data_IF_315810558609
#
_entry.id   IF_315810558609
#
_cell.length_a   1.000
_cell.length_b   1.000
_cell.length_c   1.000
_cell.angle_alpha   90.00
_cell.angle_beta   90.00
_cell.angle_gamma   90.00
#
_symmetry.space_group_name_H-M   'P 1'
#
loop_
_entity.id
_entity.type
_entity.pdbx_description
1 polymer ?
#
# COMPACT_ATOMS: atom_id res chain seq x y z
N UNK A 1 -62.16 -5.16 15.55
CA UNK A 1 -61.17 -5.12 14.65
C UNK A 1 -60.71 -4.05 15.23
N UNK A 2 -59.38 -4.30 15.48
CA UNK A 2 -57.68 -3.55 15.81
C UNK A 2 -57.34 -3.51 15.02
N UNK A 3 -56.28 -2.68 14.37
CA UNK A 3 -55.43 -2.82 13.18
C UNK A 3 -54.12 -1.69 13.39
N UNK A 4 -53.29 -2.46 14.35
CA UNK A 4 -52.07 -1.80 14.89
C UNK A 4 -50.90 -2.54 14.95
N UNK A 5 -50.69 -3.75 14.17
CA UNK A 5 -49.32 -3.77 15.00
C UNK A 5 -48.22 -3.67 13.77
N UNK A 6 -47.80 -2.91 13.95
CA UNK A 6 -46.76 -2.14 12.66
C UNK A 6 -45.49 -2.66 13.22
N UNK A 7 -45.10 -4.19 13.14
CA UNK A 7 -43.89 -4.68 14.00
C UNK A 7 -42.25 -3.54 13.42
N UNK A 8 -41.93 -3.08 14.14
CA UNK A 8 -40.89 -2.51 14.25
C UNK A 8 -39.40 -3.99 13.94
N UNK A 9 -38.99 -3.84 12.71
CA UNK A 9 -37.92 -4.52 12.68
C UNK A 9 -36.77 -4.16 12.88
N UNK A 10 -36.59 -4.37 13.98
CA UNK A 10 -34.95 -4.11 14.88
C UNK A 10 -33.84 -4.53 13.57
N UNK A 11 -33.15 -3.05 13.26
CA UNK A 11 -31.84 -3.61 12.54
C UNK A 11 -30.94 -5.17 12.74
N UNK A 12 -30.33 -5.64 12.15
CA UNK A 12 -29.65 -6.65 12.42
C UNK A 12 -28.76 -6.73 13.43
N UNK A 13 -28.38 -7.91 13.69
CA UNK A 13 -27.83 -8.22 14.62
C UNK A 13 -26.88 -7.83 14.74
N UNK A 14 -26.14 -6.67 15.58
CA UNK A 14 -24.79 -6.03 15.59
C UNK A 14 -23.32 -7.60 16.01
N UNK A 15 -23.05 -8.02 15.14
CA UNK A 15 -21.97 -9.24 15.48
C UNK A 15 -21.01 -8.58 16.51
N UNK A 16 -21.23 -8.65 17.88
CA UNK A 16 -20.04 -8.28 18.97
C UNK A 16 -18.72 -8.45 18.64
N UNK A 17 -18.18 -9.63 17.95
CA UNK A 17 -16.98 -9.58 17.22
C UNK A 17 -16.54 -9.20 16.13
N UNK A 18 -16.65 -8.20 15.35
CA UNK A 18 -16.20 -7.76 14.68
C UNK A 18 -15.96 -5.88 15.06
N UNK A 19 -15.84 -5.54 16.26
CA UNK A 19 -16.06 -3.53 16.81
C UNK A 19 -15.20 -3.22 15.98
N UNK A 20 -13.83 -4.09 15.84
CA UNK A 20 -12.71 -3.16 15.65
C UNK A 20 -12.74 -3.27 13.63
N UNK A 21 -12.93 -3.73 13.33
CA UNK A 21 -13.06 -4.35 12.16
C UNK A 21 -13.99 -2.78 11.44
N UNK A 22 -14.96 -2.65 11.82
CA UNK A 22 -16.04 -1.62 11.65
C UNK A 22 -15.98 -0.29 12.03
N UNK A 23 -14.95 0.01 13.01
CA UNK A 23 -14.26 1.10 13.46
C UNK A 23 -12.91 0.97 12.47
N UNK A 24 -12.16 0.48 11.85
CA UNK A 24 -11.27 0.39 10.81
C UNK A 24 -11.74 0.99 9.61
N UNK A 25 -12.81 0.25 8.88
CA UNK A 25 -13.62 0.65 7.80
C UNK A 25 -14.19 1.62 7.99
N UNK A 26 -14.85 2.32 8.93
CA UNK A 26 -14.91 3.88 9.21
C UNK A 26 -14.12 4.75 9.19
N UNK A 27 -13.38 4.38 10.19
CA UNK A 27 -11.58 5.35 10.00
C UNK A 27 -11.44 5.41 8.40
N UNK A 28 -11.02 4.76 7.65
CA UNK A 28 -11.20 4.55 6.04
C UNK A 28 -11.75 5.75 5.29
N UNK A 29 -13.07 5.21 5.34
CA UNK A 29 -13.80 6.20 4.90
C UNK A 29 -13.73 7.71 5.32
N UNK A 30 -13.59 8.04 6.59
CA UNK A 30 -13.56 9.36 7.13
C UNK A 30 -11.90 9.84 6.46
N UNK A 31 -11.11 8.94 6.69
CA UNK A 31 -9.67 9.47 5.81
C UNK A 31 -9.49 9.86 4.02
N UNK A 32 -10.65 9.31 3.97
CA UNK A 32 -11.04 9.46 2.29
C UNK A 32 -11.51 10.80 2.12
N UNK A 33 -12.65 11.19 2.75
CA UNK A 33 -13.64 12.46 3.12
C UNK A 33 -12.77 14.07 3.62
N UNK A 34 -11.89 13.27 4.68
CA UNK A 34 -11.17 14.88 5.23
C UNK A 34 -10.08 14.81 5.92
N UNK A 35 -9.20 13.50 5.21
CA UNK A 35 -7.92 13.16 5.33
C UNK A 35 -7.50 12.29 6.49
N UNK A 36 -6.28 12.38 6.95
CA UNK A 36 -6.09 11.33 7.97
C UNK A 36 -6.04 12.03 9.31
N UNK A 37 -6.23 13.29 9.51
CA UNK A 37 -6.47 13.91 10.56
C UNK A 37 -7.56 14.97 11.49
N UNK A 38 -8.43 14.64 9.70
CA UNK A 38 -9.80 15.61 9.62
C UNK A 38 -10.73 14.53 10.19
N UNK A 39 -10.86 13.78 11.18
CA UNK A 39 -11.59 13.65 11.79
C UNK A 39 -11.21 12.41 13.57
N UNK A 40 -12.34 12.13 14.21
CA UNK A 40 -12.13 12.07 15.70
C UNK A 40 -12.85 10.67 15.93
N UNK A 41 -12.38 9.93 16.92
CA UNK A 41 -12.74 8.22 17.35
C UNK A 41 -14.65 8.64 17.19
N UNK A 42 -15.20 9.42 17.95
CA UNK A 42 -16.27 10.13 18.38
C UNK A 42 -16.99 9.81 16.51
N UNK A 43 -16.60 10.38 15.54
CA UNK A 43 -16.81 10.95 14.48
C UNK A 43 -16.82 9.17 13.69
N UNK A 44 -15.53 7.92 14.34
CA UNK A 44 -15.73 6.99 13.77
C UNK A 44 -16.66 6.12 14.09
N UNK A 45 -17.05 6.11 15.33
CA UNK A 45 -18.02 5.62 16.59
C UNK A 45 -19.20 5.96 15.60
N UNK A 46 -19.75 7.02 15.40
CA UNK A 46 -21.37 7.73 14.86
C UNK A 46 -21.35 6.87 13.58
N UNK A 47 -20.37 7.18 12.36
CA UNK A 47 -20.00 6.42 11.56
C UNK A 47 -20.35 4.38 11.26
N UNK A 48 -19.52 4.53 12.22
CA UNK A 48 -19.90 2.60 12.96
C UNK A 48 -20.69 2.04 13.68
N UNK A 49 -21.93 3.46 13.44
CA UNK A 49 -23.16 3.39 14.35
C UNK A 49 -23.15 2.25 15.79
N UNK A 50 -22.31 2.93 16.30
CA UNK A 50 -21.66 2.71 17.72
C UNK A 50 -21.90 3.74 18.72
N UNK A 51 -21.79 3.61 20.13
CA UNK A 51 -21.80 4.53 21.10
C UNK A 51 -20.42 5.22 21.06
N UNK A 52 -20.54 6.48 20.84
CA UNK A 52 -19.04 7.05 21.41
C UNK A 52 -17.86 7.04 22.39
N UNK A 53 -18.55 6.04 23.45
CA UNK A 53 -17.48 4.94 24.38
C UNK A 53 -17.01 3.41 23.66
N UNK A 54 -17.67 3.49 22.83
CA UNK A 54 -17.44 1.56 22.49
C UNK A 54 -15.88 1.73 21.40
N UNK A 55 -15.23 2.82 20.79
CA UNK A 55 -13.90 2.57 20.43
C UNK A 55 -13.02 2.43 21.17
N UNK A 56 -13.06 3.43 22.66
CA UNK A 56 -11.96 2.92 24.09
C UNK A 56 -11.86 1.93 24.41
N UNK A 57 -12.70 1.16 23.88
CA UNK A 57 -12.28 -0.46 24.05
C UNK A 57 -11.51 -0.61 23.36
N UNK A 58 -10.76 -0.71 22.13
CA UNK A 58 -10.01 -0.91 21.29
C UNK A 58 -8.60 -0.09 20.89
N UNK A 59 -8.81 1.08 21.41
CA UNK A 59 -8.15 2.18 20.70
C UNK A 59 -8.35 3.23 21.46
N UNK A 60 -7.08 3.37 22.37
CA UNK A 60 -6.95 4.83 23.52
C UNK A 60 -6.85 6.09 22.67
N UNK A 61 -6.87 6.43 21.45
CA UNK A 61 -7.03 7.93 20.46
C UNK A 61 -7.02 7.31 18.98
N UNK A 62 -6.85 8.45 18.32
CA UNK A 62 -6.96 8.87 16.71
C UNK A 62 -6.09 7.58 16.30
N UNK A 63 -5.02 8.07 16.79
CA UNK A 63 -3.63 7.83 16.51
C UNK A 63 -3.21 6.62 17.07
N UNK A 64 -3.73 5.97 17.90
CA UNK A 64 -3.82 4.30 18.26
C UNK A 64 -4.93 3.55 16.75
N UNK A 65 -5.98 4.29 16.35
CA UNK A 65 -6.78 3.82 15.29
C UNK A 65 -6.17 4.28 13.73
N UNK A 66 -5.27 5.11 13.68
CA UNK A 66 -4.56 5.10 12.36
C UNK A 66 -3.39 4.16 12.22
N UNK A 67 -2.62 4.09 13.68
CA UNK A 67 -1.78 2.99 13.80
C UNK A 67 -1.81 1.47 12.94
N UNK A 68 -3.27 1.78 13.35
CA UNK A 68 -3.80 -0.23 13.07
C UNK A 68 -4.04 0.06 11.63
N UNK A 69 -4.79 0.85 10.90
CA UNK A 69 -5.25 1.15 9.59
C UNK A 69 -3.93 1.14 8.95
N UNK A 70 -2.66 1.70 9.16
CA UNK A 70 -1.40 1.46 8.56
C UNK A 70 -1.05 0.16 8.51
N UNK A 71 -1.00 -0.72 10.01
CA UNK A 71 -0.26 -1.77 9.90
C UNK A 71 -1.38 -3.12 9.43
N UNK A 72 -2.38 -2.51 8.99
CA UNK A 72 -3.22 -3.58 7.89
C UNK A 72 -3.50 -3.21 6.46
N UNK A 73 -2.81 -2.14 6.51
CA UNK A 73 -2.43 -1.25 5.05
C UNK A 73 -1.38 -2.38 4.97
N UNK A 74 -0.52 -2.05 5.38
CA UNK A 74 1.49 -2.72 4.77
C UNK A 74 1.12 -4.28 4.93
N UNK A 75 -0.19 -4.81 5.69
CA UNK A 75 -0.25 -6.71 5.26
C UNK A 75 -0.64 -7.36 4.19
N UNK A 76 -1.81 -5.99 3.98
CA UNK A 76 -2.43 -6.09 2.57
C UNK A 76 -1.60 -5.98 1.54
N UNK A 77 -1.03 -4.49 1.32
CA UNK A 77 0.38 -4.05 1.07
C UNK A 77 1.46 -5.13 0.18
N UNK A 78 2.18 -5.79 1.33
CA UNK A 78 2.79 -6.93 1.26
C UNK A 78 2.42 -8.06 0.73
N UNK A 79 0.88 -8.56 1.18
CA UNK A 79 0.73 -9.69 0.31
C UNK A 79 0.17 -9.87 -0.95
N UNK A 80 0.16 -8.43 -1.50
CA UNK A 80 -0.40 -8.21 -2.74
C UNK A 80 0.90 -7.90 -3.64
N UNK A 81 1.77 -7.44 -3.06
CA UNK A 81 3.39 -7.22 -3.73
C UNK A 81 3.67 -8.59 -3.82
N UNK A 82 3.85 -9.27 -2.82
CA UNK A 82 4.30 -11.01 -2.75
C UNK A 82 3.17 -11.87 -4.32
N UNK A 83 2.16 -11.37 -4.19
CA UNK A 83 1.22 -12.41 -5.17
C UNK A 83 1.88 -11.67 -6.90
N UNK A 84 1.55 -10.70 -7.03
CA UNK A 84 2.51 -9.94 -7.83
C UNK A 84 4.16 -10.76 -8.45
N UNK A 85 4.66 -10.86 -7.36
CA UNK A 85 6.08 -10.63 -7.76
C UNK A 85 5.93 -12.85 -7.82
N UNK A 86 5.66 -13.57 -7.23
CA UNK A 86 5.43 -14.56 -7.35
C UNK A 86 6.23 -15.61 -7.44
N UNK A 87 7.35 -15.19 -6.84
CA UNK A 87 8.73 -15.64 -7.04
C UNK A 87 9.26 -15.46 -8.36
N UNK A 88 9.15 -14.57 -8.74
CA UNK A 88 10.25 -14.27 -10.06
C UNK A 88 9.30 -14.73 -11.77
N UNK A 89 8.57 -15.87 -11.13
CA UNK A 89 7.79 -16.49 -12.38
C UNK A 89 6.64 -15.93 -13.42
N UNK A 90 6.56 -15.71 -15.04
CA UNK A 90 7.60 -16.55 -15.53
C UNK A 90 8.96 -16.35 -15.49
N UNK A 91 9.42 -14.52 -15.94
CA UNK A 91 10.57 -14.59 -15.49
C UNK A 91 11.04 -13.26 -14.46
N UNK A 92 12.06 -13.75 -13.95
CA UNK A 92 12.14 -11.95 -12.98
C UNK A 92 11.99 -10.81 -13.60
N UNK A 93 11.97 -10.48 -14.91
CA UNK A 93 11.40 -9.17 -15.76
C UNK A 93 10.42 -8.54 -15.57
N UNK A 94 9.26 -10.16 -16.34
CA UNK A 94 8.48 -9.62 -16.04
C UNK A 94 7.20 -9.76 -14.82
N UNK A 95 7.89 -10.27 -13.69
CA UNK A 95 7.30 -10.81 -12.23
C UNK A 95 7.83 -9.28 -11.69
N UNK A 96 9.17 -8.87 -11.87
CA UNK A 96 9.15 -6.95 -11.77
C UNK A 96 8.32 -5.90 -12.05
N UNK A 97 7.92 -6.07 -13.45
CA UNK A 97 7.26 -5.51 -13.99
C UNK A 97 5.44 -5.51 -13.27
N UNK A 98 4.97 -6.67 -13.38
CA UNK A 98 3.88 -7.00 -11.80
C UNK A 98 3.91 -6.23 -10.94
N UNK A 99 5.33 -6.72 -10.33
CA UNK A 99 5.05 -5.90 -9.09
C UNK A 99 4.99 -4.00 -8.61
N UNK A 100 5.81 -3.68 -10.11
CA UNK A 100 5.48 -2.02 -9.77
C UNK A 100 3.95 -1.96 -10.48
N UNK A 101 3.24 -2.68 -11.33
CA UNK A 101 1.85 -2.52 -11.27
C UNK A 101 1.17 -2.86 -10.63
N UNK A 102 0.98 -3.79 -9.63
CA UNK A 102 0.38 -3.93 -8.34
C UNK A 102 0.94 -3.36 -6.89
N UNK A 103 2.11 -2.63 -7.09
CA UNK A 103 2.01 -1.10 -5.99
C UNK A 103 1.43 -0.15 -6.71
N UNK A 104 0.90 0.19 -8.06
CA UNK A 104 0.35 1.31 -8.33
C UNK A 104 -1.28 1.03 -8.03
N UNK A 105 -1.61 0.35 -8.35
CA UNK A 105 -3.25 -0.40 -8.45
C UNK A 105 -3.29 -0.54 -6.85
N UNK A 106 -2.66 -1.09 -5.52
CA UNK A 106 -2.47 -0.96 -4.29
C UNK A 106 -2.99 0.77 -4.07
N UNK A 107 -2.15 1.41 -4.27
CA UNK A 107 -2.25 3.04 -3.95
C UNK A 107 -3.16 3.87 -4.83
N UNK A 108 -4.08 3.44 -5.64
CA UNK A 108 -5.35 3.93 -6.13
C UNK A 108 -6.56 3.20 -5.47
N UNK A 109 -6.38 1.76 -5.31
CA UNK A 109 -7.44 0.93 -5.11
C UNK A 109 -8.07 0.95 -3.46
N UNK A 110 -6.56 1.49 -2.54
CA UNK A 110 -6.57 1.81 -0.92
C UNK A 110 -6.32 3.35 -0.56
N UNK A 111 -6.79 4.06 -1.14
CA UNK A 111 -6.29 5.57 -0.74
C UNK A 111 -5.98 5.92 0.17
N UNK A 112 -7.30 5.60 1.08
CA UNK A 112 -6.52 6.09 2.84
C UNK A 112 -5.79 4.91 3.55
N UNK A 113 -5.96 3.73 3.29
CA UNK A 113 -4.43 3.23 3.54
C UNK A 113 -2.69 3.54 3.35
N UNK A 114 -3.19 3.84 2.31
CA UNK A 114 -1.54 4.02 1.37
C UNK A 114 -1.62 5.67 1.85
N UNK A 115 -1.85 6.63 1.75
CA UNK A 115 -2.26 7.71 3.10
C UNK A 115 -1.95 7.41 4.23
N UNK A 116 -2.27 6.97 4.83
CA UNK A 116 -1.95 6.68 6.22
C UNK A 116 -0.32 6.12 6.15
N UNK A 117 -0.12 4.90 5.65
CA UNK A 117 1.05 4.43 5.97
C UNK A 117 2.16 4.87 5.50
N UNK A 118 2.17 6.39 4.47
CA UNK A 118 3.25 6.79 4.07
C UNK A 118 3.10 8.51 4.47
N UNK A 119 2.22 9.06 4.54
CA UNK A 119 2.20 10.34 4.45
C UNK A 119 1.66 11.04 5.88
N UNK A 120 1.70 10.07 6.82
CA UNK A 120 1.14 10.81 7.82
C UNK A 120 2.23 11.08 9.50
N UNK A 121 3.11 10.39 8.70
CA UNK A 121 4.51 9.90 9.53
C UNK A 121 3.91 9.33 10.98
N UNK A 122 2.51 9.14 11.16
CA UNK A 122 2.11 7.49 11.91
C UNK A 122 2.64 6.45 11.74
N UNK A 123 4.11 6.84 11.81
CA UNK A 123 4.92 5.48 11.43
C UNK A 123 4.73 4.69 12.97
N UNK A 124 4.23 3.72 13.64
CA UNK A 124 4.30 3.83 14.96
C UNK A 124 5.66 3.52 15.86
N UNK A 125 5.67 4.92 16.21
CA UNK A 125 6.93 5.61 17.10
C UNK A 125 6.53 4.11 18.59
N UNK A 126 7.59 3.14 18.61
CA UNK A 126 7.24 2.54 19.48
C UNK A 126 6.05 1.20 19.77
N UNK A 127 6.02 1.05 19.08
CA UNK A 127 4.99 -0.35 19.61
C UNK A 127 4.86 -1.16 18.41
N UNK A 128 5.47 -2.04 18.41
CA UNK A 128 5.91 -3.18 17.49
C UNK A 128 5.92 -3.24 16.40
N UNK A 129 4.17 -3.31 15.88
CA UNK A 129 3.34 -4.57 15.10
C UNK A 129 3.56 -4.45 13.80
N UNK A 130 3.45 -2.85 13.64
CA UNK A 130 3.61 -2.35 12.35
C UNK A 130 4.91 -2.12 11.16
N UNK A 131 6.02 -1.86 12.37
CA UNK A 131 7.29 -2.31 11.83
C UNK A 131 7.23 -3.43 11.13
N UNK A 132 7.04 -5.18 11.79
CA UNK A 132 7.27 -6.10 10.75
C UNK A 132 6.69 -6.05 9.72
N UNK A 133 5.21 -5.65 9.44
CA UNK A 133 4.59 -5.52 8.71
C UNK A 133 4.86 -4.54 6.96
N UNK A 134 5.58 -3.47 7.46
CA UNK A 134 5.97 -2.39 6.38
C UNK A 134 7.55 -3.47 6.18
N UNK A 135 8.40 -3.75 7.07
CA UNK A 135 9.46 -4.89 6.69
C UNK A 135 8.93 -5.95 5.04
N UNK A 136 7.74 -6.27 6.14
CA UNK A 136 7.58 -7.59 4.92
C UNK A 136 7.41 -7.15 3.08
N UNK A 137 7.01 -6.08 3.30
CA UNK A 137 6.32 -4.98 2.29
C UNK A 137 8.09 -5.13 1.38
N UNK A 138 9.04 -4.34 1.95
CA UNK A 138 10.27 -4.39 1.73
C UNK A 138 11.12 -5.23 0.98
N UNK A 139 10.84 -6.92 2.33
CA UNK A 139 11.58 -7.53 1.75
C UNK A 139 11.08 -7.81 0.35
N UNK A 140 9.36 -8.29 0.23
CA UNK A 140 9.18 -8.88 -1.19
C UNK A 140 10.06 -7.89 -2.58
N UNK A 141 10.36 -6.36 -2.05
CA UNK A 141 11.22 -5.61 -3.40
C UNK A 141 12.87 -5.95 -3.14
N UNK A 142 13.19 -6.49 -2.05
CA UNK A 142 14.43 -7.29 -2.15
C UNK A 142 14.48 -8.20 -2.90
N UNK A 143 14.04 -8.84 -2.70
CA UNK A 143 14.04 -10.34 -3.42
C UNK A 143 14.32 -9.90 -4.50
N UNK A 144 12.98 -9.16 -5.05
CA UNK A 144 12.97 -8.95 -6.64
C UNK A 144 14.42 -8.01 -7.27
N UNK A 145 14.53 -7.43 -6.26
CA UNK A 145 15.99 -6.59 -7.08
C UNK A 145 17.45 -7.53 -6.71
N UNK A 146 17.01 -8.48 -6.08
CA UNK A 146 18.16 -9.82 -6.05
C UNK A 146 18.39 -10.22 -7.03
N UNK A 147 16.84 -11.09 -7.59
CA UNK A 147 16.96 -11.91 -8.63
C UNK A 147 16.65 -11.44 -9.63
N UNK A 148 16.70 -10.13 -9.86
CA UNK A 148 17.52 -8.93 -11.06
C UNK A 148 18.90 -9.19 -11.21
N UNK A 149 19.58 -8.50 -9.93
CA UNK A 149 21.22 -8.60 -9.81
C UNK A 149 21.73 -9.45 -10.23
N UNK A 150 20.87 -10.96 -10.18
CA UNK A 150 21.50 -12.17 -10.76
C UNK A 150 22.05 -12.62 -11.85
N UNK A 151 21.37 -11.53 -12.99
CA UNK A 151 21.78 -11.26 -14.17
C UNK A 151 23.19 -10.47 -14.33
N UNK A 152 23.76 -10.06 -13.75
CA UNK A 152 25.22 -9.42 -13.89
C UNK A 152 26.21 -10.06 -12.83
N UNK A 153 27.19 -9.86 -12.83
CA UNK A 153 28.64 -10.63 -12.74
C UNK A 153 28.26 -9.64 -11.30
N UNK A 154 29.05 -10.79 -10.50
CA UNK A 154 29.40 -10.53 -8.80
C UNK A 154 29.60 -8.90 -8.73
N UNK A 155 31.39 -8.64 -9.80
CA UNK A 155 31.68 -7.57 -9.24
C UNK A 155 30.81 -6.27 -9.76
N UNK A 156 29.39 -6.75 -10.88
CA UNK A 156 28.98 -5.20 -11.11
C UNK A 156 27.91 -5.08 -10.75
N UNK A 157 27.24 -6.20 -9.09
CA UNK A 157 26.18 -5.76 -8.96
C UNK A 157 26.02 -4.75 -7.98
N UNK A 158 24.84 -3.73 -8.13
CA UNK A 158 25.18 -2.37 -7.30
C UNK A 158 24.74 -3.26 -5.65
N UNK A 159 24.98 -2.41 -4.68
CA UNK A 159 24.52 -2.89 -3.23
C UNK A 159 22.75 -3.20 -3.36
N UNK A 160 22.74 -4.03 -3.41
CA UNK A 160 21.21 -4.47 -3.18
C UNK A 160 19.99 -3.63 -2.63
N UNK A 161 20.24 -3.01 -1.23
CA UNK A 161 19.33 -1.91 -0.06
C UNK A 161 19.63 -0.96 -1.04
N UNK A 162 20.49 -0.61 -1.89
CA UNK A 162 20.28 1.16 -2.34
C UNK A 162 19.69 0.65 -3.54
N UNK A 163 19.76 -0.51 -4.57
CA UNK A 163 19.04 -0.61 -5.68
C UNK A 163 17.07 -0.57 -5.09
N UNK A 164 17.01 -1.30 -4.21
CA UNK A 164 15.51 -1.43 -3.50
C UNK A 164 15.01 -0.43 -3.43
N UNK A 165 15.76 0.63 -2.14
CA UNK A 165 15.63 1.71 -2.21
C UNK A 165 15.13 2.73 -3.35
N UNK A 166 16.15 2.94 -4.39
CA UNK A 166 15.79 3.45 -5.80
C UNK A 166 14.56 3.14 -6.61
N UNK A 167 14.13 1.75 -6.27
CA UNK A 167 12.98 1.41 -6.99
C UNK A 167 11.67 1.69 -6.23
N UNK A 168 11.88 1.71 -4.74
CA UNK A 168 11.11 2.31 -4.17
C UNK A 168 10.58 3.36 -4.16
N UNK A 169 11.42 4.15 -4.39
CA UNK A 169 11.42 5.51 -4.47
C UNK A 169 11.05 6.15 -6.05
N UNK A 170 11.19 5.74 -7.18
CA UNK A 170 10.56 5.91 -8.04
C UNK A 170 9.17 5.55 -8.27
N UNK A 171 8.86 3.98 -7.58
CA UNK A 171 7.45 3.87 -7.62
C UNK A 171 6.39 4.51 -6.40
N UNK A 172 7.10 4.87 -5.18
CA UNK A 172 6.53 5.44 -4.51
C UNK A 172 5.89 7.06 -5.25
N UNK A 173 7.16 7.37 -5.93
CA UNK A 173 6.98 9.11 -6.15
C UNK A 173 5.84 8.83 -7.47
N UNK A 174 6.58 8.05 -8.26
CA UNK A 174 4.77 7.71 -9.16
C UNK A 174 3.35 7.60 -8.57
N UNK A 175 3.37 6.74 -7.53
CA UNK A 175 2.10 6.63 -7.07
C UNK A 175 1.42 7.70 -6.43
N UNK A 176 2.19 8.68 -6.05
CA UNK A 176 1.81 9.85 -4.70
C UNK A 176 1.73 10.87 -5.56
N UNK A 177 2.52 10.85 -6.80
CA UNK A 177 2.33 12.30 -7.97
C UNK A 177 0.33 11.89 -8.60
N UNK A 178 0.43 10.31 -8.88
CA UNK A 178 -0.72 10.59 -9.47
C UNK A 178 -2.20 10.89 -8.48
N UNK A 179 -1.97 10.03 -7.10
CA UNK A 179 -2.61 9.80 -6.25
C UNK A 179 -3.02 11.35 -5.64
N UNK A 180 -2.44 12.02 -5.43
CA UNK A 180 -2.18 13.78 -5.36
C UNK A 180 -3.36 14.53 -6.18
N UNK A 181 -3.46 13.75 -7.37
CA UNK A 181 -4.08 14.47 -8.83
C UNK A 181 -3.22 15.38 -9.67
N UNK A 182 -2.11 15.83 -8.66
CA UNK A 182 -1.27 16.78 -9.56
C UNK A 182 -1.09 17.11 -11.11
N UNK A 183 -0.97 15.91 -10.98
CA UNK A 183 -0.50 15.24 -12.79
C UNK A 183 -1.52 15.55 -13.55
N UNK A 184 -3.18 15.03 -13.20
CA UNK A 184 -4.58 14.95 -13.61
C UNK A 184 -4.74 15.99 -14.11
N UNK A 185 -4.36 17.31 -12.84
CA UNK A 185 -4.57 18.58 -12.98
C UNK A 185 -3.67 19.76 -14.03
N UNK A 186 -2.35 19.21 -14.67
CA UNK A 186 -1.34 19.16 -15.43
C UNK A 186 -2.30 18.79 -16.74
N UNK A 187 -3.25 17.82 -16.84
CA UNK A 187 -3.48 17.08 -17.83
C UNK A 187 -2.00 16.52 -19.03
N UNK A 188 -1.27 15.13 -18.17
CA UNK A 188 -0.28 14.91 -18.57
C UNK A 188 -0.98 13.37 -19.32
N UNK A 189 -1.23 13.10 -20.11
CA UNK A 189 -1.92 12.29 -21.65
C UNK A 189 -0.93 11.05 -21.29
N UNK A 190 -0.31 10.57 -19.72
CA UNK A 190 0.22 9.58 -19.75
C UNK A 190 -0.45 8.62 -18.51
N UNK A 191 -0.62 7.36 -18.30
CA UNK A 191 -0.65 6.50 -17.16
C UNK A 191 0.55 6.42 -16.02
N UNK A 192 -0.18 6.21 -15.17
CA UNK A 192 1.32 5.78 -14.15
C UNK A 192 1.80 4.49 -14.58
N UNK A 193 1.16 3.52 -15.08
CA UNK A 193 2.04 2.59 -15.33
C UNK A 193 2.98 3.26 -16.22
N UNK A 194 2.89 3.84 -17.47
CA UNK A 194 3.48 3.80 -18.64
C UNK A 194 4.52 4.50 -18.01
N UNK A 195 4.98 5.54 -16.94
CA UNK A 195 5.73 6.33 -16.72
C UNK A 195 6.97 5.35 -15.88
N UNK A 196 5.99 4.82 -14.82
CA UNK A 196 7.00 3.58 -13.90
C UNK A 196 7.84 2.96 -14.53
N UNK A 197 7.41 1.82 -15.37
CA UNK A 197 7.58 1.63 -16.91
C UNK A 197 8.81 1.97 -17.46
N UNK A 198 8.93 3.31 -18.22
CA UNK A 198 9.71 3.93 -18.39
C UNK A 198 10.94 4.27 -17.64
N UNK A 199 9.97 4.42 -16.50
CA UNK A 199 11.24 5.18 -15.52
C UNK A 199 12.82 3.71 -15.35
N UNK A 200 11.78 2.55 -15.16
CA UNK A 200 12.51 1.48 -14.85
C UNK A 200 13.01 0.36 -16.26
N UNK A 201 12.73 1.30 -16.58
CA UNK A 201 13.78 0.68 -17.96
C UNK A 201 14.87 1.72 -18.24
N UNK A 202 14.70 2.93 -18.10
CA UNK A 202 15.86 3.72 -17.97
C UNK A 202 17.06 2.96 -17.13
N UNK A 203 16.65 2.92 -15.26
CA UNK A 203 17.08 2.59 -14.74
C UNK A 203 17.96 1.15 -14.88
N UNK A 204 17.19 0.04 -15.22
CA UNK A 204 17.48 -1.44 -15.25
C UNK A 204 18.67 -1.74 -16.67
N UNK A 205 18.30 -0.19 -17.59
CA UNK A 205 19.65 -0.63 -18.22
C UNK A 205 20.77 0.17 -17.97
N UNK A 206 20.56 1.47 -17.16
CA UNK A 206 21.97 1.77 -16.69
C UNK A 206 22.35 0.70 -15.71
N UNK A 207 21.69 0.32 -14.93
CA UNK A 207 22.53 -0.73 -14.31
C UNK A 207 23.25 -2.24 -15.49
N UNK A 208 22.51 -2.45 -16.42
CA UNK A 208 23.27 -3.15 -17.72
C UNK A 208 22.68 -4.39 -17.12
N UNK A 209 21.52 -4.53 -16.30
CA UNK A 209 20.81 -5.82 -16.83
C UNK A 209 19.66 -5.86 -17.90
N UNK A 210 19.67 -4.97 -18.07
CA UNK A 210 18.55 -5.03 -20.22
C UNK A 210 19.78 -5.30 -21.05
N UNK A 211 20.76 -4.87 -20.89
CA UNK A 211 22.14 -4.95 -21.77
C UNK A 211 22.53 -6.42 -21.94
N UNK A 212 22.23 -7.38 -21.56
CA UNK A 212 23.03 -8.68 -20.84
C UNK A 212 23.05 -9.53 -21.84
N UNK A 213 22.32 -9.54 -23.32
CA UNK A 213 22.01 -10.53 -24.30
C UNK A 213 22.78 -10.47 -25.45
N UNK A 214 23.36 -9.10 -25.71
CA UNK A 214 24.09 -8.65 -27.38
C UNK A 214 25.00 -8.40 -27.03
N UNK A 215 26.36 -8.17 -26.21
CA UNK A 215 27.67 -8.21 -26.23
C UNK A 215 28.58 -9.43 -25.88
N UNK A 216 28.21 -10.36 -26.11
CA UNK A 216 28.98 -11.92 -25.48
C UNK A 216 28.62 -12.72 -26.58
N UNK A 217 28.83 -12.16 -28.02
CA UNK A 217 29.05 -12.87 -29.39
C UNK A 217 30.31 -12.49 -30.16
N UNK A 218 31.70 -11.60 -29.59
CA UNK A 218 32.83 -11.69 -30.04
C UNK A 218 33.96 -11.59 -28.75
N UNK A 219 34.03 -12.76 -28.78
CA UNK A 219 35.49 -12.77 -28.29
C UNK A 219 36.26 -14.46 -28.53
#
# INVERSE_FOLDING_TARGET
MNPGDRGWRRPRSYHHGNLKEVLLEAARKLIEEHGAFGFSLTEAARLAGVSPAAPYRHFRDRDALLAEVAKNGFERFAARLDMAWNNGVPTPLSAFDNLGKAYLAFARDEPASYTVMFETGVLPGGDSETLPAAERAFDVLQHAAAALCRQLPESERPPLKLMSLHIWAISHGVATLFAQGDLQAHKVPMKPEEILESAMLVYLKGLGILTGGAARRSS
#
